data_IF_972160694715
#
_entry.id   IF_972160694715
#
_cell.length_a   1.000
_cell.length_b   1.000
_cell.length_c   1.000
_cell.angle_alpha   90.00
_cell.angle_beta   90.00
_cell.angle_gamma   90.00
#
_symmetry.space_group_name_H-M   'P 1'
#
loop_
_entity.id
_entity.type
_entity.pdbx_description
1 polymer ?
#
# COMPACT_ATOMS: atom_id res chain seq x y z
N UNK A 1 39.95 0.44 -18.26
CA UNK A 1 38.89 1.47 -17.08
C UNK A 1 38.46 2.67 -17.97
N UNK A 2 37.48 1.85 -18.80
CA UNK A 2 36.29 3.20 -19.62
C UNK A 2 35.16 3.54 -18.57
N UNK A 3 35.09 5.03 -18.26
CA UNK A 3 34.38 5.79 -17.24
C UNK A 3 33.37 5.94 -18.85
N UNK A 4 32.55 4.96 -18.96
CA UNK A 4 30.88 5.43 -19.24
C UNK A 4 30.73 6.67 -19.14
N UNK A 5 30.87 7.38 -19.75
CA UNK A 5 29.96 8.74 -19.81
C UNK A 5 28.52 8.72 -19.58
N UNK A 6 28.43 8.75 -18.44
CA UNK A 6 26.60 8.88 -17.86
C UNK A 6 25.74 9.87 -19.05
N UNK A 7 25.53 9.46 -19.79
CA UNK A 7 24.94 9.97 -20.98
C UNK A 7 23.59 10.29 -20.14
N UNK A 8 23.26 11.35 -19.25
CA UNK A 8 22.57 11.14 -18.13
C UNK A 8 21.06 11.60 -18.61
N UNK A 9 20.47 10.79 -19.30
CA UNK A 9 19.25 10.75 -19.68
C UNK A 9 18.14 11.22 -18.30
N UNK A 10 17.11 11.69 -18.37
CA UNK A 10 16.54 11.80 -17.21
C UNK A 10 15.69 11.07 -16.67
N UNK A 11 16.36 10.40 -15.74
CA UNK A 11 15.83 9.75 -14.46
C UNK A 11 14.24 9.42 -14.44
N UNK A 12 13.83 8.66 -14.54
CA UNK A 12 12.15 8.06 -14.48
C UNK A 12 12.54 7.09 -13.37
N UNK A 13 11.61 7.75 -11.85
CA UNK A 13 11.64 6.97 -11.10
C UNK A 13 10.10 6.92 -10.61
N UNK A 14 9.27 6.19 -10.26
CA UNK A 14 8.26 6.13 -9.88
C UNK A 14 8.11 5.78 -8.21
N UNK A 15 7.15 6.56 -7.75
CA UNK A 15 6.50 6.43 -6.34
C UNK A 15 5.44 5.53 -6.29
N UNK A 16 5.57 4.65 -5.54
CA UNK A 16 4.34 3.68 -5.44
C UNK A 16 3.99 3.50 -3.67
N UNK A 17 2.87 3.64 -3.43
CA UNK A 17 2.39 4.26 -1.84
C UNK A 17 0.79 2.76 -2.31
N UNK A 18 0.33 2.42 -1.31
CA UNK A 18 -0.70 1.28 -1.00
C UNK A 18 -1.63 1.99 -0.37
N UNK A 19 -3.34 1.95 -0.86
CA UNK A 19 -4.27 2.58 -0.38
C UNK A 19 -4.47 1.96 0.95
N UNK A 20 -4.39 2.65 2.31
CA UNK A 20 -5.18 2.24 3.56
C UNK A 20 -4.76 0.63 3.57
N UNK A 21 -3.10 0.27 3.64
CA UNK A 21 -2.58 -1.32 3.18
C UNK A 21 -3.09 -2.46 4.51
N UNK A 22 -2.97 -1.70 5.67
CA UNK A 22 -3.07 -2.56 6.62
C UNK A 22 -4.95 -3.27 6.78
N UNK A 23 -5.52 -1.92 6.16
CA UNK A 23 -7.09 -1.99 6.30
C UNK A 23 -7.69 -3.04 5.08
N UNK A 24 -6.43 -2.94 4.16
CA UNK A 24 -6.75 -3.40 2.48
C UNK A 24 -6.04 -5.74 3.01
N UNK A 25 -5.49 -5.60 3.50
CA UNK A 25 -5.03 -7.11 3.83
C UNK A 25 -5.90 -7.55 4.88
N UNK A 26 -6.46 -6.81 5.80
CA UNK A 26 -7.45 -7.50 6.92
C UNK A 26 -8.68 -7.70 6.23
N UNK A 27 -9.10 -6.69 4.98
CA UNK A 27 -10.32 -7.31 4.51
C UNK A 27 -10.31 -8.30 3.59
N UNK A 28 -9.43 -8.36 2.94
CA UNK A 28 -8.98 -9.79 1.99
C UNK A 28 -9.17 -11.14 2.90
N UNK A 29 -8.88 -11.31 4.28
CA UNK A 29 -9.34 -12.60 4.86
C UNK A 29 -10.97 -12.12 5.40
N UNK A 30 -11.42 -11.08 5.11
CA UNK A 30 -12.80 -10.60 6.08
C UNK A 30 -13.46 -10.42 4.79
N UNK A 31 -14.00 -10.82 3.93
CA UNK A 31 -15.05 -9.81 2.37
C UNK A 31 -16.19 -9.19 3.63
N UNK A 32 -16.82 -9.90 4.20
CA UNK A 32 -17.72 -9.96 5.11
C UNK A 32 -17.53 -8.26 5.87
N UNK A 33 -16.09 -7.87 5.65
CA UNK A 33 -16.38 -6.15 6.51
C UNK A 33 -16.28 -5.52 4.69
N UNK A 34 -16.39 -5.75 4.16
CA UNK A 34 -16.67 -4.56 2.97
C UNK A 34 -17.78 -3.64 2.90
N UNK A 35 -17.16 -2.70 2.82
CA UNK A 35 -18.70 -1.50 3.00
C UNK A 35 -18.77 -1.18 4.03
N UNK A 36 -17.80 -1.25 5.40
CA UNK A 36 -18.20 -1.50 6.74
C UNK A 36 -16.94 -0.10 7.46
N UNK A 37 -16.98 0.39 7.85
CA UNK A 37 -15.95 1.40 8.52
C UNK A 37 -15.23 0.43 10.02
N UNK A 38 -14.08 0.30 9.32
CA UNK A 38 -12.87 -0.83 10.12
C UNK A 38 -12.02 -0.11 9.94
N UNK A 39 -11.13 -0.09 11.06
CA UNK A 39 -9.97 0.69 12.00
C UNK A 39 -9.04 -0.95 12.06
N UNK A 40 -7.94 -0.39 11.82
CA UNK A 40 -6.87 -1.26 12.48
C UNK A 40 -5.70 -0.52 13.06
N UNK A 41 -6.05 -0.85 14.08
CA UNK A 41 -5.00 -0.79 15.34
C UNK A 41 -5.36 -0.74 16.60
N UNK A 42 -4.55 -1.30 17.85
CA UNK A 42 -5.08 -0.82 19.33
C UNK A 42 -6.37 -0.57 19.61
N UNK A 43 -7.00 -1.98 20.44
CA UNK A 43 -8.30 -1.58 20.39
C UNK A 43 -8.33 -0.62 22.47
N UNK A 44 -7.31 -0.75 22.58
CA UNK A 44 -7.26 -0.44 24.27
C UNK A 44 -7.00 1.16 24.20
N UNK A 45 -7.92 1.49 25.69
CA UNK A 45 -7.37 2.93 26.12
C UNK A 45 -6.43 3.19 25.66
N UNK A 46 -5.03 2.83 25.47
CA UNK A 46 -4.00 3.83 24.94
C UNK A 46 -3.43 3.62 23.57
N UNK A 47 -4.23 2.74 23.07
CA UNK A 47 -4.16 2.70 21.20
C UNK A 47 -4.04 3.75 20.48
N UNK A 48 -3.65 3.14 19.31
CA UNK A 48 -3.43 4.30 18.05
C UNK A 48 -4.18 3.84 17.00
N UNK A 49 -4.80 4.63 15.89
CA UNK A 49 -5.05 3.90 14.51
C UNK A 49 -4.16 3.72 14.02
N UNK A 50 -3.80 2.79 13.37
CA UNK A 50 -2.81 2.16 12.63
C UNK A 50 -3.00 2.67 11.20
N UNK A 51 -4.31 1.98 10.66
CA UNK A 51 -4.96 2.64 9.45
C UNK A 51 -6.64 2.39 9.62
N UNK A 52 -7.35 3.34 8.81
CA UNK A 52 -8.55 3.35 8.55
C UNK A 52 -9.35 3.15 7.44
N UNK A 53 -9.83 2.66 7.05
CA UNK A 53 -11.04 2.49 5.93
C UNK A 53 -11.33 3.53 5.50
N UNK A 54 -11.81 3.95 4.26
CA UNK A 54 -12.50 5.23 3.53
C UNK A 54 -13.85 5.29 4.26
N UNK A 55 -14.71 4.28 4.51
CA UNK A 55 -16.04 4.25 5.31
C UNK A 55 -15.26 4.88 6.63
N UNK A 56 -14.64 4.74 7.68
CA UNK A 56 -14.23 5.29 8.81
C UNK A 56 -13.94 6.67 8.42
N UNK A 57 -12.85 6.79 7.61
CA UNK A 57 -12.27 7.76 7.15
C UNK A 57 -13.33 9.36 7.20
N UNK A 58 -14.90 8.98 6.21
CA UNK A 58 -15.99 9.28 6.07
C UNK A 58 -16.35 10.21 7.91
N UNK A 59 -16.63 9.59 8.53
CA UNK A 59 -16.46 9.85 10.04
C UNK A 59 -15.73 10.89 10.66
N UNK A 60 -14.16 10.28 10.10
CA UNK A 60 -13.33 11.91 10.50
C UNK A 60 -12.01 11.07 10.98
N UNK A 61 -12.39 9.91 11.18
CA UNK A 61 -11.49 8.94 11.60
C UNK A 61 -9.79 8.88 10.87
N UNK A 62 -8.45 9.10 11.37
CA UNK A 62 -7.14 9.20 10.52
C UNK A 62 -6.16 8.44 11.27
N UNK A 63 -5.53 7.99 10.34
CA UNK A 63 -4.23 7.09 10.78
C UNK A 63 -3.79 8.12 12.11
N UNK A 64 -2.61 7.49 13.03
CA UNK A 64 -1.91 8.34 13.94
C UNK A 64 -3.41 9.14 15.39
N UNK A 65 -4.13 8.37 14.93
CA UNK A 65 -5.49 9.02 16.16
C UNK A 65 -5.37 8.54 17.06
N UNK A 66 -5.73 8.69 18.36
CA UNK A 66 -6.50 7.75 19.38
C UNK A 66 -7.43 7.02 19.03
N UNK A 67 -7.42 6.07 19.47
CA UNK A 67 -8.35 4.58 19.29
C UNK A 67 -9.59 5.10 19.83
N UNK A 68 -9.55 5.97 20.76
CA UNK A 68 -10.70 6.42 22.22
C UNK A 68 -11.34 7.12 21.07
N UNK A 69 -10.71 8.52 20.59
CA UNK A 69 -11.02 9.30 19.67
C UNK A 69 -11.69 8.97 18.14
N UNK A 70 -11.10 8.05 17.64
CA UNK A 70 -12.25 7.20 16.49
C UNK A 70 -13.16 6.69 16.85
N UNK A 71 -13.23 5.90 18.37
CA UNK A 71 -14.27 5.34 18.47
C UNK A 71 -15.54 6.10 19.13
N UNK A 72 -15.08 7.53 19.52
CA UNK A 72 -16.43 8.70 19.71
C UNK A 72 -16.35 8.92 18.23
N UNK A 73 -15.87 9.51 17.59
CA UNK A 73 -16.39 9.65 16.16
C UNK A 73 -17.16 8.55 15.08
N UNK A 74 -16.97 6.98 14.94
CA UNK A 74 -17.52 6.55 14.69
C UNK A 74 -17.39 5.18 15.43
N UNK A 75 -18.59 5.12 16.31
CA UNK A 75 -19.12 3.73 17.39
C UNK A 75 -19.06 2.28 16.98
N UNK A 76 -19.51 2.56 15.43
CA UNK A 76 -20.01 1.54 15.20
C UNK A 76 -18.84 0.64 14.32
N UNK A 77 -17.32 1.34 14.38
CA UNK A 77 -16.37 0.68 13.54
C UNK A 77 -16.30 -0.46 14.11
N UNK A 78 -15.63 -1.01 13.26
CA UNK A 78 -14.83 -2.89 13.43
C UNK A 78 -12.84 -2.56 14.06
N UNK A 79 -12.94 -2.36 15.12
CA UNK A 79 -11.65 -2.20 15.41
C UNK A 79 -11.24 -3.95 15.01
N UNK A 80 -9.68 -4.01 14.29
CA UNK A 80 -8.79 -5.01 14.57
C UNK A 80 -7.63 -4.68 15.24
N UNK A 81 -6.56 -5.81 15.81
CA UNK A 81 -5.43 -5.53 16.47
C UNK A 81 -4.19 -5.85 15.29
N UNK A 82 -4.48 -5.99 14.01
CA UNK A 82 -3.56 -6.35 12.80
C UNK A 82 -2.79 -7.33 13.47
N UNK A 83 -2.07 -7.80 12.07
CA UNK A 83 -1.01 -8.94 11.52
C UNK A 83 -0.52 -8.31 11.19
N UNK A 84 1.34 -8.23 11.94
CA UNK A 84 1.90 -7.81 11.01
C UNK A 84 3.24 -8.81 10.68
N UNK A 85 2.73 -10.03 10.87
CA UNK A 85 3.76 -11.09 9.57
C UNK A 85 2.70 -11.20 8.76
N UNK A 86 1.33 -10.85 8.30
CA UNK A 86 0.50 -11.17 7.77
C UNK A 86 0.62 -10.54 6.65
N UNK A 87 0.84 -8.79 7.10
CA UNK A 87 0.89 -7.60 6.13
C UNK A 87 2.45 -7.63 5.58
N UNK A 88 3.30 -8.36 6.45
CA UNK A 88 5.03 -8.88 5.29
C UNK A 88 4.77 -9.76 4.55
N UNK A 89 3.85 -10.83 4.42
CA UNK A 89 3.75 -11.95 3.50
C UNK A 89 2.80 -11.18 2.04
N UNK A 90 2.08 -10.27 2.69
CA UNK A 90 1.02 -9.37 1.66
C UNK A 90 2.71 -8.62 0.49
N UNK A 91 3.13 -7.63 1.99
CA UNK A 91 4.06 -7.09 0.97
C UNK A 91 5.25 -7.34 -0.10
N UNK A 92 5.39 -8.99 0.70
CA UNK A 92 6.26 -9.55 -0.11
C UNK A 92 6.10 -9.74 -1.90
N UNK A 93 4.70 -10.45 -1.56
CA UNK A 93 3.76 -10.27 -2.98
C UNK A 93 4.21 -9.12 -4.00
N UNK A 94 3.48 -7.94 -3.08
CA UNK A 94 3.84 -6.70 -4.08
C UNK A 94 5.23 -6.24 -4.50
N UNK A 95 6.23 -6.77 -3.64
CA UNK A 95 7.28 -5.76 -4.06
C UNK A 95 7.41 -7.11 -5.23
N UNK A 96 7.33 -8.70 -5.33
CA UNK A 96 7.73 -9.57 -6.17
C UNK A 96 7.24 -8.95 -7.55
N UNK A 97 5.88 -8.33 -7.53
CA UNK A 97 5.23 -7.61 -8.44
C UNK A 97 6.08 -6.07 -8.65
N UNK A 98 7.06 -5.50 -8.04
CA UNK A 98 7.63 -4.27 -8.30
C UNK A 98 8.86 -4.42 -9.06
N UNK A 99 9.65 -6.04 -8.71
CA UNK A 99 10.67 -6.46 -9.41
C UNK A 99 10.79 -7.30 -10.30
N UNK A 100 9.41 -7.29 -11.24
CA UNK A 100 8.99 -7.48 -12.70
C UNK A 100 9.22 -6.62 -13.52
N UNK A 101 8.94 -5.33 -13.30
CA UNK A 101 9.16 -4.27 -13.83
C UNK A 101 10.59 -3.82 -13.52
N UNK A 102 11.65 -3.51 -12.53
CA UNK A 102 12.87 -3.33 -12.58
C UNK A 102 13.23 -3.93 -11.21
N UNK A 103 14.74 -4.01 -11.55
CA UNK A 103 15.69 -4.85 -10.28
C UNK A 103 15.82 -3.22 -9.44
N UNK A 104 15.98 -2.22 -10.20
CA UNK A 104 15.81 -1.17 -8.83
C UNK A 104 14.71 -0.95 -8.01
N UNK A 105 14.43 -1.23 -7.21
CA UNK A 105 13.77 -0.95 -6.37
C UNK A 105 13.87 -0.82 -5.05
N UNK A 106 13.83 0.71 -4.42
CA UNK A 106 14.22 0.85 -2.99
C UNK A 106 12.94 0.68 -2.14
N UNK A 107 12.83 0.07 -1.09
CA UNK A 107 11.09 -0.16 0.04
C UNK A 107 11.94 0.87 1.23
N UNK A 108 10.66 1.96 1.07
CA UNK A 108 10.48 2.90 2.44
C UNK A 108 9.27 2.23 3.49
N UNK A 109 8.30 1.27 2.97
CA UNK A 109 8.00 0.77 3.91
C UNK A 109 7.40 -0.56 3.30
N UNK A 110 6.40 -1.18 4.34
CA UNK A 110 5.82 -2.47 4.03
C UNK A 110 5.02 -2.15 3.17
N UNK A 111 4.49 -0.58 2.48
CA UNK A 111 3.55 -0.39 1.21
C UNK A 111 3.84 0.68 0.35
N UNK A 112 5.24 0.50 0.44
CA UNK A 112 5.94 1.97 0.04
C UNK A 112 7.22 1.78 -0.64
N UNK A 113 7.43 1.87 -1.75
CA UNK A 113 8.43 2.19 -2.38
C UNK A 113 8.98 3.12 -4.02
N UNK A 114 10.36 2.98 -3.97
CA UNK A 114 10.79 3.93 -5.09
C UNK A 114 11.38 2.94 -6.30
N UNK A 115 10.98 3.07 -7.51
CA UNK A 115 11.30 2.22 -8.57
C UNK A 115 11.95 2.94 -9.62
N UNK A 116 13.25 2.63 -9.86
CA UNK A 116 13.77 3.61 -11.18
C UNK A 116 13.45 2.77 -12.24
N UNK A 117 12.63 3.08 -13.17
CA UNK A 117 12.46 2.63 -14.71
C UNK A 117 13.19 3.23 -15.86
N UNK A 118 14.10 4.31 -15.47
CA UNK A 118 14.41 4.57 -16.74
C UNK A 118 15.14 3.72 -17.88
N UNK A 119 15.46 2.16 -16.99
CA UNK A 119 16.04 0.92 -18.14
C UNK A 119 14.75 0.45 -18.69
N UNK A 120 13.70 0.72 -18.01
CA UNK A 120 12.64 -0.09 -18.31
C UNK A 120 11.03 0.37 -19.65
N UNK A 121 11.89 1.20 -20.24
CA UNK A 121 11.10 1.86 -21.05
C UNK A 121 10.60 1.47 -22.27
N UNK A 122 11.66 0.85 -22.57
CA UNK A 122 11.68 -0.09 -24.36
C UNK A 122 10.74 -1.14 -24.36
N UNK A 123 10.82 -1.97 -23.51
CA UNK A 123 9.90 -3.09 -22.77
C UNK A 123 8.37 -2.54 -22.15
N UNK A 124 8.34 -1.91 -21.29
CA UNK A 124 6.86 -1.78 -20.33
C UNK A 124 6.45 0.00 -20.90
N UNK A 125 7.35 0.64 -21.54
CA UNK A 125 6.63 2.00 -22.31
C UNK A 125 7.04 3.11 -21.77
N UNK A 126 6.69 4.45 -21.60
CA UNK A 126 7.01 5.57 -20.88
C UNK A 126 6.38 5.52 -19.44
N UNK A 127 7.19 6.05 -18.61
CA UNK A 127 7.26 5.83 -16.82
C UNK A 127 5.69 6.11 -16.42
N UNK A 128 4.44 6.61 -17.26
CA UNK A 128 3.15 6.76 -16.97
C UNK A 128 2.15 5.19 -17.67
N UNK A 129 2.90 4.79 -18.00
CA UNK A 129 2.28 3.61 -18.64
C UNK A 129 2.99 2.43 -18.00
N UNK A 130 4.25 2.25 -17.10
CA UNK A 130 4.35 1.45 -16.11
C UNK A 130 3.92 1.96 -14.98
N UNK A 131 3.46 3.19 -14.69
CA UNK A 131 3.17 3.36 -13.28
C UNK A 131 1.72 2.78 -13.31
N UNK A 132 0.85 2.62 -14.49
CA UNK A 132 -0.29 2.17 -15.02
C UNK A 132 -0.36 0.70 -15.01
N UNK A 133 0.66 0.00 -15.58
CA UNK A 133 0.64 -1.56 -15.42
C UNK A 133 1.48 -2.01 -13.52
N UNK A 134 1.69 -1.17 -13.11
CA UNK A 134 2.54 -1.82 -11.79
C UNK A 134 0.89 -1.82 -11.01
N UNK A 135 0.10 -0.48 -11.13
CA UNK A 135 -0.62 -0.36 -10.41
C UNK A 135 -2.02 -1.65 -10.53
N UNK A 136 -1.89 -2.03 -11.67
CA UNK A 136 -3.02 -3.29 -12.48
C UNK A 136 -2.47 -4.51 -12.16
N UNK A 137 -0.98 -4.69 -12.13
CA UNK A 137 -0.56 -6.11 -11.87
C UNK A 137 -0.77 -6.55 -10.22
N UNK A 138 -0.08 -5.19 -9.12
CA UNK A 138 -0.16 -5.08 -8.03
C UNK A 138 -1.87 -5.43 -7.37
N UNK A 139 -2.48 -5.30 -7.78
CA UNK A 139 -3.86 -5.17 -7.89
C UNK A 139 -4.60 -6.92 -8.39
N UNK A 140 -3.91 -7.01 -9.78
CA UNK A 140 -4.47 -8.59 -9.94
C UNK A 140 -3.84 -9.54 -8.90
N UNK A 141 -2.26 -9.17 -9.22
CA UNK A 141 -1.67 -10.14 -8.37
C UNK A 141 -1.07 -10.58 -6.87
N UNK A 142 -1.86 -9.47 -6.41
CA UNK A 142 -1.60 -9.24 -5.12
C UNK A 142 -3.07 -9.89 -4.20
N UNK A 143 -4.07 -9.74 -5.28
CA UNK A 143 -5.73 -10.08 -4.62
C UNK A 143 -6.42 -9.22 -4.22
N UNK A 144 -5.77 -8.08 -4.41
CA UNK A 144 -5.88 -7.19 -3.77
C UNK A 144 -7.53 -6.31 -4.02
N UNK A 145 -8.07 -6.78 -5.30
CA UNK A 145 -9.65 -6.54 -5.18
C UNK A 145 -10.50 -7.09 -5.03
N UNK A 146 -11.24 -6.77 -3.77
CA UNK A 146 -12.72 -6.53 -4.46
C UNK A 146 -12.59 -5.40 -3.37
N UNK A 147 -12.05 -4.57 -3.15
CA UNK A 147 -12.19 -3.48 -1.77
C UNK A 147 -11.56 -2.57 -1.85
N UNK A 148 -11.88 -1.45 -2.86
CA UNK A 148 -11.66 -0.27 -3.91
C UNK A 148 -12.89 0.30 -4.29
#
# INVERSE_FOLDING_TARGET
>A
MAALADNAAVRRILHVDMNAFFVACELLRRPELVGRPVVVGGSAQRGVVAAASYEARQFGVKSAMASAQAHRLCPHAVFLDGDHDFYGEISGRVFEVFHHFTPLVEGLSLDEAFLHVTGAQRIFGVASEIARQVRDAVRDGADLLDLM
#
